data_IF_448956166878
#
_entry.id   IF_448956166878
#
_cell.length_a   1.000
_cell.length_b   1.000
_cell.length_c   1.000
_cell.angle_alpha   90.00
_cell.angle_beta   90.00
_cell.angle_gamma   90.00
#
_symmetry.space_group_name_H-M   'P 1'
#
loop_
_entity.id
_entity.type
_entity.pdbx_description
1 polymer ?
#
# COMPACT_ATOMS: atom_id res chain seq x y z
N UNK A 1 12.50 31.35 17.45
CA UNK A 1 11.99 29.83 16.33
C UNK A 1 12.26 28.57 16.79
N UNK A 2 10.86 28.74 17.79
CA UNK A 2 10.81 27.23 18.95
C UNK A 2 9.43 26.69 18.74
N UNK A 3 8.97 26.50 17.53
CA UNK A 3 7.82 25.46 17.49
C UNK A 3 8.06 24.36 16.81
N UNK A 4 9.16 23.56 16.16
CA UNK A 4 9.02 22.41 16.09
C UNK A 4 8.75 21.18 17.08
N UNK A 5 9.93 21.54 18.41
CA UNK A 5 9.55 20.95 19.32
C UNK A 5 8.22 20.45 19.67
N UNK A 6 7.76 21.37 20.11
CA UNK A 6 6.08 21.93 20.39
C UNK A 6 5.28 20.30 19.67
N UNK A 7 5.55 20.32 18.89
CA UNK A 7 4.63 19.28 17.83
C UNK A 7 4.79 18.07 18.40
N UNK A 8 6.21 17.58 17.87
CA UNK A 8 6.47 16.10 18.47
C UNK A 8 6.27 16.12 19.83
N UNK A 9 6.50 17.21 20.93
CA UNK A 9 6.38 16.54 22.47
C UNK A 9 4.56 16.45 22.46
N UNK A 10 4.03 17.13 21.97
CA UNK A 10 2.26 17.33 22.06
C UNK A 10 1.83 15.63 21.26
N UNK A 11 2.63 15.39 20.28
CA UNK A 11 1.93 13.91 20.01
C UNK A 11 2.75 12.58 20.49
N UNK A 12 3.96 13.08 21.49
CA UNK A 12 4.61 12.39 21.95
C UNK A 12 3.41 11.92 23.44
N UNK A 13 3.25 13.33 23.88
CA UNK A 13 2.35 13.55 25.24
C UNK A 13 0.92 12.58 24.92
N UNK A 14 0.26 13.28 23.83
CA UNK A 14 -1.12 12.40 23.36
C UNK A 14 -1.19 11.03 22.72
N UNK A 15 0.33 10.20 22.41
CA UNK A 15 0.62 8.98 22.33
C UNK A 15 0.63 8.46 23.85
N UNK A 16 1.16 8.81 24.68
CA UNK A 16 1.78 8.52 25.99
C UNK A 16 0.29 8.60 26.91
N UNK A 17 -0.88 9.66 26.36
CA UNK A 17 -1.73 9.33 27.25
C UNK A 17 -3.06 8.65 26.23
N UNK A 18 -2.85 8.03 24.75
CA UNK A 18 -3.77 7.23 24.57
C UNK A 18 -3.20 5.42 24.81
N UNK A 19 -2.17 5.62 25.09
CA UNK A 19 -1.24 4.32 25.87
C UNK A 19 -1.62 3.99 27.14
N UNK A 20 -1.85 5.07 27.94
CA UNK A 20 -2.40 4.88 29.49
C UNK A 20 -3.65 4.78 29.67
N UNK A 21 -4.18 5.76 28.38
CA UNK A 21 -6.44 5.47 28.32
C UNK A 21 -6.54 3.69 28.21
N UNK A 22 -5.64 3.16 27.54
CA UNK A 22 -5.84 1.97 26.36
C UNK A 22 -5.02 1.12 27.24
N UNK A 23 -4.13 1.18 27.97
CA UNK A 23 -3.64 0.04 28.76
C UNK A 23 -3.88 0.37 30.35
N UNK A 24 -4.34 1.10 30.76
CA UNK A 24 -5.47 1.11 31.96
C UNK A 24 -5.87 0.04 32.50
N UNK A 25 -5.76 -0.36 34.01
CA UNK A 25 -6.61 -1.44 34.03
C UNK A 25 -7.80 -1.53 33.96
N UNK A 26 -8.54 -0.09 34.13
CA UNK A 26 -9.71 0.05 34.24
C UNK A 26 -10.22 -0.09 32.98
N UNK A 27 -9.93 0.46 31.75
CA UNK A 27 -10.60 0.14 30.33
C UNK A 27 -9.68 -1.30 29.86
N UNK A 28 -9.06 -2.15 30.16
CA UNK A 28 -9.13 -3.68 30.24
C UNK A 28 -10.14 -4.56 31.22
N UNK A 29 -10.53 -3.54 32.10
CA UNK A 29 -11.80 -4.11 33.11
C UNK A 29 -12.94 -4.07 31.88
N UNK A 30 -13.24 -2.60 31.48
CA UNK A 30 -14.36 -1.98 30.91
C UNK A 30 -14.43 -2.94 29.56
N UNK A 31 -13.25 -3.23 28.41
CA UNK A 31 -13.43 -4.12 27.40
C UNK A 31 -13.39 -5.73 28.04
N UNK A 32 -13.15 -6.11 28.88
CA UNK A 32 -13.34 -7.69 29.30
C UNK A 32 -15.36 -7.31 30.15
N UNK A 33 -15.62 -6.80 30.26
CA UNK A 33 -16.77 -6.40 30.89
C UNK A 33 -17.71 -6.10 29.49
N UNK A 34 -17.32 -4.82 29.18
CA UNK A 34 -18.54 -4.58 28.12
C UNK A 34 -18.03 -5.13 26.80
N UNK A 35 -17.11 -5.86 26.04
CA UNK A 35 -16.79 -5.78 24.77
C UNK A 35 -16.88 -7.64 24.58
N UNK A 36 -17.02 -7.93 26.04
CA UNK A 36 -17.04 -9.79 25.86
C UNK A 36 -18.36 -10.44 26.44
N UNK A 37 -19.03 -9.58 26.81
CA UNK A 37 -20.47 -9.54 27.43
C UNK A 37 -21.48 -10.20 25.64
N UNK A 38 -22.06 -11.25 25.89
CA UNK A 38 -23.06 -11.71 25.01
C UNK A 38 -24.19 -11.12 24.07
N UNK A 39 -24.18 -9.74 24.39
CA UNK A 39 -25.31 -9.10 23.66
C UNK A 39 -24.42 -7.60 23.07
N UNK A 40 -23.97 -7.54 22.37
CA UNK A 40 -23.09 -6.67 21.83
C UNK A 40 -23.41 -6.85 20.10
N UNK A 41 -24.10 -5.51 19.58
CA UNK A 41 -24.35 -5.22 18.17
C UNK A 41 -22.81 -6.15 17.49
N UNK A 42 -21.85 -5.86 17.75
CA UNK A 42 -20.74 -5.98 17.15
C UNK A 42 -20.83 -7.86 16.89
N UNK A 43 -21.35 -8.42 17.58
CA UNK A 43 -21.41 -9.90 17.37
C UNK A 43 -22.44 -10.19 16.06
N UNK A 44 -24.35 -9.52 15.84
CA UNK A 44 -24.90 -9.53 14.97
C UNK A 44 -23.81 -9.14 13.74
N UNK A 45 -23.13 -8.09 13.93
CA UNK A 45 -22.74 -7.75 13.17
C UNK A 45 -21.67 -8.87 11.96
N UNK A 46 -20.85 -9.18 13.09
CA UNK A 46 -19.74 -10.69 12.58
C UNK A 46 -20.44 -11.67 12.94
N UNK A 47 -21.74 -11.63 13.04
CA UNK A 47 -22.75 -13.03 12.31
C UNK A 47 -23.21 -12.63 11.05
N UNK A 48 -23.70 -11.55 10.87
CA UNK A 48 -24.29 -11.27 9.39
C UNK A 48 -23.15 -11.53 8.36
N UNK A 49 -21.97 -10.70 8.79
CA UNK A 49 -21.00 -11.13 7.93
C UNK A 49 -20.59 -12.52 7.65
N UNK A 50 -20.56 -13.63 8.94
CA UNK A 50 -19.98 -15.10 8.69
C UNK A 50 -21.34 -15.57 8.17
N UNK A 51 -22.38 -15.52 8.00
CA UNK A 51 -23.78 -16.05 7.30
C UNK A 51 -23.80 -15.53 6.04
N UNK A 52 -23.40 -14.33 5.85
CA UNK A 52 -23.13 -13.90 4.79
C UNK A 52 -21.91 -14.68 4.02
N UNK A 53 -20.89 -14.53 4.39
CA UNK A 53 -19.34 -15.43 4.11
C UNK A 53 -19.98 -17.16 3.68
N UNK A 54 -20.51 -17.34 4.64
CA UNK A 54 -20.51 -18.92 4.33
C UNK A 54 -22.62 -19.05 3.64
N UNK A 55 -23.05 -18.40 3.54
CA UNK A 55 -24.09 -18.45 2.24
C UNK A 55 -23.63 -18.40 1.03
N UNK A 56 -22.58 -17.14 1.30
CA UNK A 56 -22.00 -17.19 -0.42
C UNK A 56 -21.08 -18.13 -0.87
N UNK A 57 -20.16 -19.10 0.48
CA UNK A 57 -19.74 -19.59 -0.29
C UNK A 57 -20.28 -21.45 -0.30
N UNK A 58 -21.55 -21.62 0.62
CA UNK A 58 -22.43 -22.73 0.48
C UNK A 58 -23.03 -22.50 -0.77
N UNK A 59 -23.92 -21.65 -1.00
CA UNK A 59 -24.88 -21.74 -2.10
C UNK A 59 -24.24 -21.06 -3.44
N UNK A 60 -23.69 -20.56 -3.36
CA UNK A 60 -22.61 -20.50 -4.47
C UNK A 60 -21.57 -21.24 -5.16
N UNK A 61 -20.61 -21.29 -4.69
CA UNK A 61 -18.83 -22.01 -4.44
C UNK A 61 -19.58 -23.70 -3.90
N UNK A 62 -20.05 -24.45 -3.64
CA UNK A 62 -20.17 -25.54 -3.47
C UNK A 62 -20.25 -26.39 -4.57
N UNK A 63 -22.21 -26.09 -4.91
CA UNK A 63 -22.46 -26.88 -6.29
C UNK A 63 -21.34 -26.80 -7.34
N UNK A 64 -20.53 -25.68 -7.48
CA UNK A 64 -19.76 -25.69 -8.82
C UNK A 64 -18.22 -26.36 -8.93
N UNK A 65 -17.71 -26.16 -7.42
CA UNK A 65 -16.29 -26.80 -6.68
C UNK A 65 -16.46 -28.44 -6.44
N UNK A 66 -17.67 -28.76 -5.93
CA UNK A 66 -17.56 -30.42 -5.55
C UNK A 66 -17.88 -30.82 -7.12
N UNK A 67 -17.91 -31.15 -8.08
CA UNK A 67 -18.08 -31.62 -9.23
C UNK A 67 -16.67 -31.46 -10.29
N UNK A 68 -16.44 -30.36 -10.17
CA UNK A 68 -14.89 -30.60 -10.31
C UNK A 68 -13.81 -30.76 -9.56
N UNK A 69 -13.37 -30.55 -8.37
CA UNK A 69 -12.91 -31.62 -7.52
C UNK A 69 -13.22 -33.15 -7.72
N UNK A 70 -14.36 -33.47 -8.09
CA UNK A 70 -14.35 -35.37 -8.07
C UNK A 70 -13.90 -35.46 -9.32
N UNK A 71 -14.10 -34.86 -10.94
CA UNK A 71 -13.43 -35.01 -11.61
C UNK A 71 -12.07 -34.60 -11.77
N UNK A 72 -11.79 -33.96 -10.83
CA UNK A 72 -9.79 -33.50 -10.92
C UNK A 72 -9.14 -34.99 -10.38
N UNK A 73 -10.03 -35.40 -9.26
CA UNK A 73 -9.78 -36.75 -8.36
C UNK A 73 -9.73 -38.40 -9.26
N UNK A 74 -11.28 -38.19 -9.77
CA UNK A 74 -10.69 -39.38 -10.75
C UNK A 74 -10.02 -39.32 -12.57
N UNK A 75 -9.51 -38.31 -12.35
CA UNK A 75 -8.58 -37.72 -13.75
C UNK A 75 -7.00 -38.37 -13.04
N UNK A 76 -6.82 -37.88 -11.66
CA UNK A 76 -5.81 -37.84 -10.64
C UNK A 76 -5.32 -39.53 -11.04
N UNK A 77 -6.37 -40.45 -11.00
CA UNK A 77 -6.04 -41.99 -10.97
C UNK A 77 -6.49 -42.20 -12.45
N UNK A 78 -7.12 -41.73 -13.63
CA UNK A 78 -6.87 -42.64 -14.57
C UNK A 78 -5.45 -41.87 -15.35
N UNK A 79 -5.11 -40.72 -15.17
CA UNK A 79 -4.00 -40.32 -15.93
C UNK A 79 -3.06 -39.14 -15.28
N UNK A 80 -2.14 -39.65 -14.36
CA UNK A 80 -1.44 -39.19 -13.72
C UNK A 80 -0.56 -37.31 -13.95
N UNK A 81 0.34 -37.78 -15.18
CA UNK A 81 1.02 -37.32 -16.00
C UNK A 81 0.45 -35.90 -16.54
N UNK A 82 -1.23 -36.04 -17.07
CA UNK A 82 -1.49 -35.21 -17.76
C UNK A 82 -2.81 -34.41 -16.46
N UNK A 83 -2.90 -35.04 -15.43
CA UNK A 83 -3.33 -34.01 -14.61
C UNK A 83 -3.02 -32.75 -13.51
N UNK A 84 -0.79 -33.77 -13.58
CA UNK A 84 -0.01 -32.59 -13.28
C UNK A 84 0.65 -31.62 -14.31
N UNK A 85 0.31 -31.51 -15.28
CA UNK A 85 0.64 -30.81 -16.34
C UNK A 85 -0.45 -29.35 -16.25
N UNK A 86 -1.72 -30.27 -16.02
CA UNK A 86 -3.05 -29.25 -16.36
C UNK A 86 -2.75 -28.51 -14.94
N UNK A 87 -2.26 -29.25 -13.70
CA UNK A 87 -2.71 -28.19 -12.48
C UNK A 87 -1.20 -27.08 -12.44
N UNK A 88 0.02 -27.55 -13.13
CA UNK A 88 1.12 -27.11 -13.56
C UNK A 88 0.60 -25.41 -14.02
N UNK A 89 -0.51 -25.55 -15.23
CA UNK A 89 -0.76 -25.02 -15.60
C UNK A 89 -1.58 -23.45 -15.26
N UNK A 90 -2.58 -24.31 -14.67
CA UNK A 90 -3.74 -23.88 -13.64
C UNK A 90 -2.69 -23.02 -12.68
N UNK A 91 -2.10 -23.10 -12.00
CA UNK A 91 -1.52 -22.50 -11.18
C UNK A 91 -0.59 -21.30 -11.75
N UNK A 92 -0.11 -21.42 -13.05
CA UNK A 92 0.63 -20.46 -13.88
C UNK A 92 -0.36 -19.47 -14.23
N UNK A 93 -1.24 -19.76 -14.68
CA UNK A 93 -2.33 -18.61 -14.89
C UNK A 93 -2.97 -18.55 -13.50
N UNK A 94 -2.71 -18.70 -12.85
CA UNK A 94 -3.68 -18.12 -11.39
C UNK A 94 -2.55 -17.08 -11.25
N UNK A 95 -1.02 -17.22 -11.15
CA UNK A 95 0.23 -16.41 -10.87
C UNK A 95 -0.34 -15.30 -11.86
N UNK A 96 -0.34 -15.58 -13.05
CA UNK A 96 -0.72 -14.42 -13.95
C UNK A 96 -1.52 -13.28 -13.52
N UNK A 97 -2.70 -14.38 -13.63
CA UNK A 97 -3.64 -13.42 -13.17
C UNK A 97 -3.86 -12.48 -11.82
N UNK A 98 -3.16 -13.12 -10.70
CA UNK A 98 -2.43 -12.29 -9.72
C UNK A 98 -2.19 -10.75 -10.18
N UNK A 99 -1.09 -11.04 -10.89
CA UNK A 99 0.01 -10.14 -11.71
C UNK A 99 -0.94 -9.07 -12.18
N UNK A 100 -1.61 -9.71 -13.01
CA UNK A 100 -2.75 -8.72 -13.64
C UNK A 100 -3.46 -7.47 -12.74
N UNK A 101 -4.12 -8.65 -11.51
CA UNK A 101 -4.41 -7.62 -10.60
C UNK A 101 -4.27 -7.12 -9.94
N UNK A 102 -3.05 -7.15 -9.21
CA UNK A 102 -2.02 -6.43 -8.65
C UNK A 102 -1.62 -5.12 -9.13
N UNK A 103 -1.03 -4.95 -10.78
CA UNK A 103 -0.85 -4.09 -12.09
C UNK A 103 -1.85 -2.71 -11.80
N UNK A 104 -2.87 -3.99 -11.94
CA UNK A 104 -4.46 -2.96 -11.97
C UNK A 104 -5.00 -2.25 -10.34
N UNK A 105 -5.27 -3.26 -9.57
CA UNK A 105 -4.54 -2.36 -8.15
C UNK A 105 -3.63 -1.28 -8.08
N UNK A 106 -2.61 -1.54 -7.94
CA UNK A 106 -1.21 -0.72 -7.96
C UNK A 106 -1.82 0.51 -8.76
N UNK A 107 -2.17 0.81 -9.92
CA UNK A 107 -2.38 1.54 -11.10
C UNK A 107 -3.22 2.69 -10.32
N UNK A 108 -4.78 1.55 -9.94
CA UNK A 108 -5.86 2.22 -9.24
C UNK A 108 -5.34 3.26 -8.40
N UNK A 109 -4.57 3.05 -7.49
CA UNK A 109 -4.34 3.42 -5.98
C UNK A 109 -3.49 4.36 -6.16
N UNK A 110 -2.43 4.38 -7.13
CA UNK A 110 -1.57 5.67 -7.42
C UNK A 110 -2.46 6.18 -8.01
N UNK A 111 -2.94 6.19 -9.14
CA UNK A 111 -4.11 6.93 -9.55
C UNK A 111 -5.09 7.80 -8.72
N UNK A 112 -5.61 7.20 -7.97
CA UNK A 112 -6.33 7.75 -6.06
C UNK A 112 -5.65 8.68 -5.27
N UNK A 113 -4.38 8.42 -5.13
CA UNK A 113 -3.50 8.96 -4.15
C UNK A 113 -2.99 9.84 -4.83
N UNK A 114 -2.46 10.48 -6.22
CA UNK A 114 -2.36 11.36 -6.84
C UNK A 114 -3.63 12.43 -6.93
N UNK A 115 -4.76 11.89 -7.16
CA UNK A 115 -5.62 12.65 -7.44
C UNK A 115 -5.99 13.24 -6.04
N UNK A 116 -6.22 12.72 -4.74
CA UNK A 116 -6.38 12.92 -3.32
C UNK A 116 -4.90 14.06 -2.72
N UNK A 117 -3.91 14.17 -3.16
CA UNK A 117 -2.71 15.08 -3.26
C UNK A 117 -3.80 16.39 -3.74
N UNK A 118 -3.61 15.84 -5.63
CA UNK A 118 -4.11 17.29 -6.67
C UNK A 118 -5.17 18.02 -5.27
N UNK A 119 -6.09 17.49 -5.32
CA UNK A 119 -7.45 18.19 -4.23
C UNK A 119 -6.55 18.72 -3.01
N UNK A 120 -6.17 18.03 -2.10
CA UNK A 120 -5.70 18.43 -1.12
C UNK A 120 -4.61 19.64 -1.35
N UNK A 121 -3.81 19.65 -2.73
CA UNK A 121 -3.63 21.23 -3.26
C UNK A 121 -3.79 22.43 -3.34
N UNK A 122 -4.93 21.84 -4.03
CA UNK A 122 -5.93 23.03 -4.65
C UNK A 122 -7.21 23.35 -3.39
N UNK A 123 -7.21 22.52 -2.43
CA UNK A 123 -8.41 22.78 -1.29
C UNK A 123 -7.16 23.70 -0.28
N UNK A 124 -5.45 23.41 0.31
CA UNK A 124 -4.86 24.34 0.53
C UNK A 124 -4.76 25.47 -0.01
N UNK A 125 -4.60 26.18 -1.23
CA UNK A 125 -4.72 26.71 -1.87
C UNK A 125 -5.52 27.70 -2.14
N UNK A 126 -6.78 27.21 -2.29
CA UNK A 126 -8.27 28.04 -1.81
C UNK A 126 -8.52 28.46 -0.50
N UNK A 127 -7.55 27.55 0.66
CA UNK A 127 -7.74 28.41 1.93
C UNK A 127 -7.14 29.09 2.28
N UNK A 128 -5.48 29.35 1.66
CA UNK A 128 -4.68 30.56 2.01
C UNK A 128 -5.56 31.45 1.33
N UNK A 129 -5.73 31.29 0.00
CA UNK A 129 -6.39 32.53 -0.73
C UNK A 129 -7.93 33.38 -0.10
N UNK A 130 -8.70 32.36 0.89
CA UNK A 130 -9.33 32.50 1.24
C UNK A 130 -9.19 33.37 2.36
N UNK A 131 -8.02 33.18 3.24
CA UNK A 131 -7.84 33.74 4.31
C UNK A 131 -7.16 34.69 4.58
N UNK A 132 -5.98 34.85 3.61
CA UNK A 132 -4.62 35.73 3.32
C UNK A 132 -5.06 36.83 2.30
N UNK A 133 -5.82 36.16 1.25
CA UNK A 133 -5.91 36.98 -0.06
C UNK A 133 -4.63 36.45 -0.88
N UNK A 134 -5.09 37.01 -2.02
CA UNK A 134 -3.84 36.51 -3.60
C UNK A 134 -2.22 36.86 -3.53
N UNK A 135 -1.85 38.01 -2.93
CA UNK A 135 -0.95 38.38 -3.55
C UNK A 135 -0.19 38.06 -2.00
N UNK A 136 -0.25 37.37 -0.75
CA UNK A 136 0.47 36.88 -0.15
C UNK A 136 0.25 35.16 -0.46
N UNK A 137 -0.54 34.62 -0.99
CA UNK A 137 -0.93 32.91 -1.21
C UNK A 137 0.59 33.08 -2.71
N UNK A 138 0.27 33.93 -3.22
CA UNK A 138 1.61 33.42 -4.58
C UNK A 138 2.61 33.43 -3.95
N UNK A 139 3.35 34.46 -3.39
CA UNK A 139 4.75 34.81 -2.45
C UNK A 139 4.85 34.00 -1.62
N UNK A 140 3.81 32.47 -0.75
CA UNK A 140 4.42 31.61 -0.61
C UNK A 140 4.44 30.43 -1.05
N UNK A 141 3.33 30.17 -2.24
CA UNK A 141 3.99 29.62 -3.48
C UNK A 141 4.97 29.40 -3.82
N UNK A 142 5.47 30.35 -4.40
CA UNK A 142 6.74 30.37 -5.11
C UNK A 142 7.95 30.43 -3.89
N UNK A 143 7.82 30.84 -2.28
CA UNK A 143 9.10 30.34 -1.97
C UNK A 143 8.94 28.84 -1.40
N UNK A 144 7.86 27.99 -1.33
CA UNK A 144 7.56 26.45 -1.41
C UNK A 144 8.29 25.81 -2.75
N UNK A 145 7.71 26.46 -4.05
CA UNK A 145 8.29 25.89 -5.36
C UNK A 145 9.66 25.90 -5.13
N UNK A 146 10.05 26.85 -5.14
CA UNK A 146 11.52 27.48 -5.05
C UNK A 146 12.59 26.12 -4.00
N UNK A 147 11.74 26.42 -2.96
CA UNK A 147 12.48 24.67 -1.67
C UNK A 147 12.33 23.75 -2.53
N UNK A 148 11.11 23.47 -3.06
CA UNK A 148 11.21 21.84 -3.55
C UNK A 148 11.79 21.57 -4.84
N UNK A 149 11.76 22.87 -5.68
CA UNK A 149 13.48 22.47 -6.74
C UNK A 149 14.18 22.29 -6.04
N UNK A 150 14.74 22.97 -5.27
CA UNK A 150 16.17 23.14 -4.77
C UNK A 150 16.25 21.88 -4.48
N UNK A 151 15.36 21.15 -3.85
CA UNK A 151 15.78 19.65 -3.05
C UNK A 151 16.08 18.73 -4.10
N UNK A 152 14.87 18.68 -5.22
CA UNK A 152 15.17 18.01 -6.39
C UNK A 152 16.19 18.25 -7.17
N UNK A 153 16.88 19.33 -7.68
CA UNK A 153 18.03 19.51 -7.98
C UNK A 153 19.56 18.65 -7.30
N UNK A 154 19.23 18.73 -5.97
CA UNK A 154 20.55 17.99 -5.12
C UNK A 154 20.27 16.89 -5.24
N UNK A 155 19.15 16.03 -5.26
CA UNK A 155 19.10 14.73 -5.57
C UNK A 155 19.45 14.23 -6.59
N UNK A 156 18.88 14.61 -7.56
CA UNK A 156 19.12 14.62 -8.84
C UNK A 156 20.29 14.95 -9.74
N UNK A 157 21.32 15.97 -9.03
CA UNK A 157 22.33 16.18 -9.25
C UNK A 157 23.45 15.02 -8.36
N UNK A 158 23.03 14.30 -7.32
CA UNK A 158 24.13 13.51 -6.40
C UNK A 158 23.70 12.16 -7.43
N UNK A 159 21.88 11.82 -7.74
CA UNK A 159 22.20 10.61 -8.04
C UNK A 159 22.71 10.64 -9.68
N UNK A 160 22.73 11.33 -10.47
CA UNK A 160 23.16 11.85 -12.02
C UNK A 160 25.08 11.22 -11.83
N UNK A 161 25.49 12.10 -10.76
CA UNK A 161 27.08 11.44 -10.69
C UNK A 161 27.41 9.98 -10.12
N UNK A 162 26.59 9.37 -9.44
CA UNK A 162 26.82 8.04 -8.61
C UNK A 162 26.74 7.34 -10.18
N UNK A 163 25.58 7.18 -11.18
CA UNK A 163 25.16 6.31 -12.03
C UNK A 163 26.19 7.14 -13.32
N UNK A 164 26.99 8.26 -13.69
CA UNK A 164 27.96 8.12 -14.26
C UNK A 164 29.41 7.59 -14.24
N UNK A 165 29.62 7.87 -12.19
CA UNK A 165 30.93 7.10 -12.59
C UNK A 165 31.00 5.35 -12.72
N UNK A 166 29.35 4.92 -12.46
CA UNK A 166 29.50 3.36 -12.98
C UNK A 166 29.33 2.79 -14.34
N UNK A 167 28.90 3.73 -15.33
CA UNK A 167 29.42 4.22 -16.61
C UNK A 167 30.67 3.47 -17.09
N UNK A 168 31.57 5.19 -16.89
CA UNK A 168 32.64 5.18 -16.80
C UNK A 168 33.78 3.96 -16.13
N UNK A 169 33.34 3.39 -15.16
CA UNK A 169 33.97 2.20 -14.78
C UNK A 169 34.01 0.68 -15.74
N UNK A 170 32.65 0.70 -16.71
CA UNK A 170 32.65 -0.02 -17.14
C UNK A 170 33.24 0.06 -18.92
N UNK A 171 33.36 0.92 -19.19
CA UNK A 171 34.42 2.05 -20.44
C UNK A 171 35.42 1.46 -20.15
N UNK A 172 36.29 1.85 -19.09
CA UNK A 172 37.26 1.46 -18.40
C UNK A 172 37.66 0.43 -18.36
N UNK A 173 37.02 -0.65 -18.25
CA UNK A 173 37.26 -2.15 -18.39
C UNK A 173 36.87 -2.79 -20.19
N UNK A 174 36.39 -2.06 -20.42
CA UNK A 174 36.14 -2.44 -21.67
C UNK A 174 37.13 -2.38 -22.50
N UNK A 175 37.74 -1.43 -22.44
CA UNK A 175 38.90 -0.11 -23.32
C UNK A 175 40.12 -1.29 -22.49
N UNK A 176 40.60 -1.71 -22.31
CA UNK A 176 40.98 -2.33 -21.22
C UNK A 176 41.19 -3.77 -21.51
N UNK A 177 40.50 -4.47 -21.58
CA UNK A 177 40.30 -5.76 -22.80
C UNK A 177 40.65 -5.63 -24.11
N UNK A 178 40.05 -4.86 -24.75
CA UNK A 178 40.13 -4.55 -26.04
C UNK A 178 41.81 -4.38 -26.34
N UNK A 179 42.14 -3.48 -25.46
CA UNK A 179 43.62 -3.32 -25.63
C UNK A 179 44.35 -4.02 -24.85
N UNK A 180 44.46 -5.57 -24.43
CA UNK A 180 44.86 -6.34 -24.03
C UNK A 180 44.70 -7.50 -25.67
N UNK A 181 43.75 -7.42 -26.01
CA UNK A 181 43.50 -8.77 -26.94
C UNK A 181 43.90 -8.23 -28.60
N UNK A 182 44.15 -6.78 -28.50
CA UNK A 182 45.02 -6.43 -30.27
C UNK A 182 46.94 -6.50 -30.06
#
# INVERSE_FOLDING_TARGET
MDGGDNIVDTFWQNLNFAREALFSQQTLALVNQHVLSPSSPLHTLRRQFLDLLSTLYNDIMSPVLQPVLDRAMQAFMNSPDVVVLAVVVVLLLVAVQVLLWVRRVVAWFTALVLRLVFWSFVAGLAAVVWQRGLDQAVRDLVAFVGAVMGYAELIYRYTSEVWLREYERYEAQQNLVKNRAG
#
